data_IF_688306284818
#
_entry.id   IF_688306284818
#
_cell.length_a   1.000
_cell.length_b   1.000
_cell.length_c   1.000
_cell.angle_alpha   90.00
_cell.angle_beta   90.00
_cell.angle_gamma   90.00
#
_symmetry.space_group_name_H-M   'P 1'
#
loop_
_entity.id
_entity.type
_entity.pdbx_description
1 polymer ?
#
# COMPACT_ATOMS: atom_id res chain seq x y z
N UNK A 1 25.24 -48.82 -64.45
CA UNK A 1 24.45 -47.74 -63.87
C UNK A 1 23.43 -47.34 -63.34
N UNK A 2 22.74 -48.25 -62.76
CA UNK A 2 21.62 -48.16 -61.63
C UNK A 2 21.80 -48.33 -60.39
N UNK A 3 22.71 -49.01 -59.84
CA UNK A 3 23.10 -49.19 -58.24
C UNK A 3 23.53 -47.79 -57.54
N UNK A 4 24.15 -47.04 -58.10
CA UNK A 4 24.28 -45.94 -57.33
C UNK A 4 23.36 -44.60 -57.58
N UNK A 5 22.04 -45.03 -57.80
CA UNK A 5 21.32 -43.64 -57.79
C UNK A 5 20.11 -44.03 -56.87
N UNK A 6 20.25 -45.18 -56.47
CA UNK A 6 19.24 -45.61 -55.54
C UNK A 6 19.90 -45.04 -53.92
N UNK A 7 21.23 -45.32 -53.92
CA UNK A 7 22.12 -45.08 -52.98
C UNK A 7 22.11 -43.50 -52.21
N UNK A 8 21.69 -42.43 -53.49
CA UNK A 8 21.86 -41.01 -52.91
C UNK A 8 19.93 -40.48 -52.41
N UNK A 9 18.84 -41.23 -53.05
CA UNK A 9 17.87 -41.22 -52.83
C UNK A 9 17.20 -41.59 -51.29
N UNK A 10 17.72 -42.48 -50.88
CA UNK A 10 17.85 -43.22 -49.61
C UNK A 10 18.56 -42.33 -48.58
N UNK A 11 19.14 -41.58 -48.79
CA UNK A 11 20.13 -40.49 -47.90
C UNK A 11 19.39 -38.98 -47.96
N UNK A 12 18.83 -39.02 -48.40
CA UNK A 12 17.82 -37.36 -48.55
C UNK A 12 17.01 -37.31 -47.85
N UNK A 13 15.81 -38.87 -47.78
CA UNK A 13 15.21 -39.04 -47.51
C UNK A 13 15.28 -39.13 -45.41
N UNK A 14 16.62 -39.57 -45.21
CA UNK A 14 16.92 -39.21 -43.98
C UNK A 14 16.98 -38.14 -43.17
N UNK A 15 17.77 -37.24 -44.17
CA UNK A 15 18.34 -35.88 -44.05
C UNK A 15 16.78 -35.24 -43.75
N UNK A 16 15.84 -35.32 -45.09
CA UNK A 16 14.35 -34.50 -44.72
C UNK A 16 13.52 -34.94 -43.19
N UNK A 17 13.42 -36.03 -42.81
CA UNK A 17 12.85 -36.53 -41.56
C UNK A 17 13.93 -36.14 -40.30
N UNK A 18 15.01 -35.67 -40.69
CA UNK A 18 15.61 -34.92 -39.21
C UNK A 18 15.65 -33.71 -39.31
N UNK A 19 15.35 -33.09 -40.42
CA UNK A 19 14.59 -31.39 -40.41
C UNK A 19 13.78 -31.30 -40.05
N UNK A 20 12.80 -32.25 -40.00
CA UNK A 20 11.44 -31.88 -39.66
C UNK A 20 11.10 -32.43 -37.80
N UNK A 21 11.98 -32.19 -36.78
CA UNK A 21 11.96 -32.29 -36.07
C UNK A 21 12.90 -31.39 -35.09
N UNK A 22 12.88 -30.44 -35.51
CA UNK A 22 13.19 -29.14 -34.83
C UNK A 22 11.65 -28.76 -34.69
N UNK A 23 10.70 -29.31 -34.50
CA UNK A 23 9.35 -28.46 -34.08
C UNK A 23 10.04 -27.13 -33.06
N UNK A 24 10.06 -26.19 -33.94
CA UNK A 24 10.08 -25.07 -32.72
C UNK A 24 8.51 -24.78 -32.34
N UNK A 25 8.66 -25.70 -30.78
CA UNK A 25 8.37 -25.32 -29.87
C UNK A 25 8.41 -24.04 -29.55
N UNK A 26 9.21 -22.55 -30.42
CA UNK A 26 8.34 -21.25 -29.74
C UNK A 26 6.80 -21.65 -29.76
N UNK A 27 6.79 -22.11 -28.46
CA UNK A 27 5.11 -21.61 -28.20
C UNK A 27 5.12 -19.92 -28.40
N UNK A 28 5.35 -19.36 -29.71
CA UNK A 28 4.90 -17.65 -29.74
C UNK A 28 3.14 -17.74 -28.64
N UNK A 29 4.42 -17.49 -27.48
CA UNK A 29 3.56 -16.47 -26.71
C UNK A 29 3.12 -15.69 -27.35
N UNK A 30 1.70 -15.37 -27.25
CA UNK A 30 1.01 -14.39 -27.74
C UNK A 30 1.07 -13.24 -26.63
N UNK A 31 2.34 -12.73 -26.42
CA UNK A 31 2.92 -12.18 -25.11
C UNK A 31 1.59 -11.08 -25.10
N UNK A 32 1.03 -10.98 -23.77
CA UNK A 32 0.19 -10.32 -23.35
C UNK A 32 0.02 -9.40 -22.81
N UNK A 33 0.05 -8.00 -23.89
CA UNK A 33 0.47 -6.78 -23.06
C UNK A 33 -0.03 -6.38 -21.89
N UNK A 34 0.25 -5.62 -20.53
CA UNK A 34 -0.55 -5.60 -19.28
C UNK A 34 -1.77 -5.38 -19.12
N UNK A 35 -2.55 -4.74 -20.58
CA UNK A 35 -3.68 -4.30 -20.53
C UNK A 35 -4.99 -5.70 -20.59
N UNK A 36 -4.08 -6.59 -21.31
CA UNK A 36 -4.65 -8.14 -21.81
C UNK A 36 -4.80 -8.81 -20.24
N UNK A 37 -3.54 -8.92 -19.57
CA UNK A 37 -3.24 -9.38 -18.63
C UNK A 37 -3.84 -9.02 -17.07
N UNK A 38 -3.83 -8.04 -17.21
CA UNK A 38 -5.27 -7.34 -16.34
C UNK A 38 -6.68 -7.82 -16.62
N UNK A 39 -7.07 -8.48 -17.38
CA UNK A 39 -8.45 -8.49 -18.26
C UNK A 39 -8.37 -10.31 -17.58
N UNK A 40 -7.46 -11.10 -18.05
CA UNK A 40 -7.13 -12.06 -17.68
C UNK A 40 -7.07 -12.53 -16.19
N UNK A 41 -6.78 -11.69 -15.67
CA UNK A 41 -6.81 -11.69 -14.24
C UNK A 41 -7.99 -11.02 -13.47
N UNK A 42 -9.07 -11.03 -14.43
CA UNK A 42 -10.39 -10.37 -14.22
C UNK A 42 -10.67 -9.06 -13.52
N UNK A 43 -9.93 -8.14 -13.51
CA UNK A 43 -9.68 -6.72 -13.37
C UNK A 43 -10.56 -6.13 -14.31
N UNK A 44 -11.27 -6.44 -14.91
CA UNK A 44 -12.48 -5.79 -16.14
C UNK A 44 -12.85 -4.65 -16.17
N UNK A 45 -13.50 -3.88 -14.91
CA UNK A 45 -13.85 -2.97 -14.15
C UNK A 45 -13.08 -1.81 -14.16
N UNK A 46 -12.03 -2.21 -14.18
CA UNK A 46 -10.99 -1.16 -14.00
C UNK A 46 -10.26 -0.64 -15.00
N UNK A 47 -10.09 -2.17 -16.16
CA UNK A 47 -9.86 -1.90 -17.04
C UNK A 47 -10.63 -1.24 -18.20
N UNK A 48 -12.33 -0.93 -17.92
CA UNK A 48 -12.88 -0.21 -18.51
C UNK A 48 -12.64 1.12 -18.40
N UNK A 49 -12.61 1.55 -17.14
CA UNK A 49 -11.58 2.47 -16.48
C UNK A 49 -10.17 3.37 -17.66
N UNK A 50 -9.38 2.68 -17.54
CA UNK A 50 -8.34 2.62 -18.32
C UNK A 50 -8.64 3.21 -20.04
N UNK A 51 -9.65 2.29 -20.85
CA UNK A 51 -10.52 2.51 -21.76
C UNK A 51 -10.97 4.00 -22.39
N UNK A 52 -11.64 4.06 -20.88
CA UNK A 52 -12.65 5.59 -21.15
C UNK A 52 -11.38 6.38 -20.87
N UNK A 53 -10.66 6.80 -20.29
CA UNK A 53 -9.69 7.96 -20.22
C UNK A 53 -8.43 7.74 -21.29
N UNK A 54 -8.71 7.19 -22.24
CA UNK A 54 -7.63 7.35 -23.10
C UNK A 54 -6.04 6.37 -22.72
N UNK A 55 -6.18 6.25 -21.35
CA UNK A 55 -4.94 5.13 -21.01
C UNK A 55 -4.30 4.37 -21.49
N UNK A 56 -5.22 3.68 -22.40
CA UNK A 56 -4.60 2.12 -23.40
C UNK A 56 -3.84 2.83 -24.40
N UNK A 57 -3.35 4.00 -24.61
CA UNK A 57 -2.70 3.86 -25.76
C UNK A 57 -1.23 4.42 -24.98
N UNK A 58 -1.18 4.76 -23.79
CA UNK A 58 -0.13 4.56 -23.23
C UNK A 58 0.72 3.64 -22.63
N UNK A 59 -0.14 2.82 -21.43
CA UNK A 59 0.00 1.82 -21.36
C UNK A 59 -0.08 0.17 -22.04
N UNK A 60 -0.48 0.14 -23.35
CA UNK A 60 -0.45 -0.59 -24.33
C UNK A 60 1.13 -0.59 -25.31
N UNK A 61 1.94 0.55 -24.96
CA UNK A 61 2.94 1.04 -25.30
C UNK A 61 4.25 0.14 -25.28
N UNK A 62 5.29 0.63 -25.32
CA UNK A 62 6.83 0.15 -25.29
C UNK A 62 6.81 -0.91 -23.54
N UNK A 63 7.02 0.39 -22.65
CA UNK A 63 6.65 0.14 -21.36
C UNK A 63 8.80 0.05 -21.47
N UNK A 64 9.21 -0.70 -20.22
CA UNK A 64 8.05 -1.56 -19.11
C UNK A 64 7.23 -0.80 -18.15
N UNK A 65 6.15 -1.01 -17.91
CA UNK A 65 5.30 -0.77 -17.05
C UNK A 65 5.04 -1.77 -15.87
N UNK A 66 4.84 -0.67 -14.82
CA UNK A 66 4.03 -1.97 -13.37
C UNK A 66 2.43 -1.49 -13.31
N UNK A 67 1.45 -2.07 -13.36
CA UNK A 67 -0.06 -1.90 -13.02
C UNK A 67 -0.38 -2.35 -12.00
N UNK A 68 -0.70 -1.94 -11.03
CA UNK A 68 -1.66 -2.19 -9.54
C UNK A 68 -3.00 -2.17 -10.45
N UNK A 69 -3.80 -3.20 -10.53
CA UNK A 69 -5.49 -3.42 -11.08
C UNK A 69 -6.26 -4.04 -9.86
N UNK A 70 -7.29 -2.95 -9.34
CA UNK A 70 -7.70 -3.34 -8.53
C UNK A 70 -8.82 -4.58 -8.30
N UNK A 71 -9.48 -5.23 -7.81
CA UNK A 71 -10.38 -6.52 -8.15
C UNK A 71 -12.11 -5.19 -8.38
N UNK A 72 -12.22 -6.46 -9.29
CA UNK A 72 -14.16 -5.38 -9.50
C UNK A 72 -15.05 -5.47 -8.15
N UNK A 73 -14.78 -6.19 -7.59
CA UNK A 73 -14.93 -5.49 -6.45
C UNK A 73 -14.55 -4.20 -5.55
N UNK A 74 -13.61 -4.03 -5.54
CA UNK A 74 -13.07 -2.77 -4.77
C UNK A 74 -13.42 -1.89 -6.05
N UNK A 75 -13.60 -1.93 -7.49
CA UNK A 75 -14.06 -0.40 -7.88
C UNK A 75 -15.57 -0.35 -8.45
N UNK A 76 -16.46 -1.31 -7.58
CA UNK A 76 -17.40 -1.46 -7.32
C UNK A 76 -17.92 -0.50 -5.99
N UNK A 77 -16.72 -0.29 -5.12
CA UNK A 77 -17.09 0.46 -3.99
C UNK A 77 -16.19 1.61 -4.42
N UNK A 78 -16.19 2.51 -5.08
CA UNK A 78 -15.40 3.34 -5.20
C UNK A 78 -16.24 4.78 -4.85
N UNK A 79 -15.77 5.27 -3.74
CA UNK A 79 -16.65 6.36 -3.26
C UNK A 79 -16.67 7.72 -4.39
N UNK A 80 -16.84 8.86 -4.23
CA UNK A 80 -16.97 10.32 -4.55
C UNK A 80 -15.21 10.58 -5.06
N UNK A 81 -14.69 10.68 -6.28
CA UNK A 81 -13.67 11.00 -6.41
C UNK A 81 -13.35 12.47 -6.10
N UNK A 82 -12.48 13.11 -5.65
CA UNK A 82 -11.80 14.11 -5.79
C UNK A 82 -10.54 14.57 -6.92
N UNK A 83 -10.14 13.45 -7.61
CA UNK A 83 -9.12 13.17 -8.64
C UNK A 83 -10.40 12.90 -9.55
N UNK A 84 -9.94 13.27 -11.14
CA UNK A 84 -10.29 12.44 -12.11
C UNK A 84 -9.65 11.08 -12.82
N UNK A 85 -10.81 10.29 -13.65
CA UNK A 85 -10.78 8.43 -13.25
C UNK A 85 -9.31 8.23 -14.34
N UNK A 86 -8.68 9.28 -15.16
CA UNK A 86 -7.32 9.96 -15.72
C UNK A 86 -6.36 9.33 -14.85
N UNK A 87 -6.35 10.51 -13.55
CA UNK A 87 -5.03 10.55 -12.35
C UNK A 87 -5.38 9.58 -12.07
N UNK A 88 -6.64 8.73 -11.42
CA UNK A 88 -7.34 7.56 -10.84
C UNK A 88 -5.65 6.51 -11.85
N UNK A 89 -6.12 6.26 -12.73
CA UNK A 89 -5.61 5.52 -13.90
C UNK A 89 -3.65 5.30 -13.55
N UNK A 90 -3.41 6.47 -13.50
CA UNK A 90 -1.92 7.44 -13.61
C UNK A 90 -1.05 6.67 -12.53
N UNK A 91 -2.29 7.06 -11.15
CA UNK A 91 -1.33 6.56 -9.85
C UNK A 91 -1.62 5.07 -9.80
N UNK A 92 -2.43 4.33 -10.42
CA UNK A 92 -2.01 3.04 -10.51
C UNK A 92 -0.95 2.06 -11.43
N UNK A 93 -0.02 3.14 -11.72
CA UNK A 93 0.91 3.10 -12.74
C UNK A 93 2.07 3.39 -12.22
N UNK A 94 3.15 2.68 -12.68
CA UNK A 94 4.17 3.07 -12.16
C UNK A 94 5.55 2.58 -13.57
N UNK A 95 6.63 3.55 -13.91
CA UNK A 95 7.06 3.13 -15.12
C UNK A 95 8.55 2.13 -14.54
N UNK A 96 8.61 1.26 -15.51
CA UNK A 96 9.44 0.10 -14.90
C UNK A 96 9.19 -1.25 -14.35
N UNK A 97 9.77 -1.84 -14.25
CA UNK A 97 9.83 -3.76 -13.82
C UNK A 97 9.73 -3.43 -12.73
N UNK A 98 8.45 -3.85 -11.72
CA UNK A 98 8.67 -3.80 -10.13
C UNK A 98 8.08 -5.36 -9.73
N UNK A 99 8.94 -5.94 -9.55
CA UNK A 99 8.07 -7.55 -8.89
C UNK A 99 8.53 -7.17 -7.52
N UNK A 100 7.58 -8.04 -6.53
CA UNK A 100 7.24 -8.13 -5.46
C UNK A 100 8.52 -8.66 -4.26
N UNK A 101 9.51 -9.33 -5.21
CA UNK A 101 10.44 -9.43 -4.43
C UNK A 101 11.65 -8.30 -4.40
N UNK A 102 11.41 -7.12 -5.26
CA UNK A 102 11.97 -5.93 -5.24
C UNK A 102 11.75 -4.62 -4.20
N UNK A 103 10.32 -5.08 -3.68
CA UNK A 103 9.64 -4.06 -3.08
C UNK A 103 10.22 -4.27 -1.16
N UNK A 104 10.68 -2.79 -0.88
CA UNK A 104 10.78 -3.07 0.81
C UNK A 104 9.73 -2.26 1.56
N UNK A 105 10.20 -2.70 2.91
CA UNK A 105 9.48 -2.16 3.57
C UNK A 105 9.24 -0.10 3.89
N UNK A 106 8.54 0.33 4.10
CA UNK A 106 8.55 2.06 3.57
C UNK A 106 9.42 2.50 2.23
N UNK A 107 8.97 1.56 1.10
CA UNK A 107 9.68 1.93 -0.16
C UNK A 107 8.62 2.86 -0.82
N UNK A 108 9.29 4.00 -0.97
CA UNK A 108 8.45 4.71 -2.39
C UNK A 108 8.80 4.25 -3.51
N UNK A 109 7.43 4.58 -4.46
CA UNK A 109 8.16 4.52 -5.76
C UNK A 109 6.87 5.41 -6.49
N UNK A 110 7.64 6.31 -7.92
CA UNK A 110 7.03 7.32 -8.56
C UNK A 110 5.94 6.63 -9.50
N UNK A 111 4.80 7.20 -9.16
CA UNK A 111 3.63 6.85 -9.86
C UNK A 111 3.78 7.67 -11.38
N UNK A 112 3.12 7.22 -12.12
CA UNK A 112 2.23 8.24 -13.48
C UNK A 112 1.73 9.52 -13.25
N UNK A 113 1.36 9.28 -12.20
CA UNK A 113 0.68 10.64 -11.73
C UNK A 113 1.41 11.62 -11.39
N UNK A 114 1.63 12.74 -12.31
CA UNK A 114 2.00 13.90 -11.46
C UNK A 114 1.38 15.53 -11.23
N UNK A 115 1.43 16.15 -10.13
CA UNK A 115 1.12 17.08 -9.54
C UNK A 115 2.16 18.02 -9.81
N UNK A 116 2.23 19.50 -10.46
CA UNK A 116 3.25 20.45 -10.64
C UNK A 116 4.76 20.02 -10.95
N UNK A 117 4.25 18.89 -12.04
CA UNK A 117 5.52 18.24 -12.63
C UNK A 117 6.64 16.82 -11.72
N UNK A 118 6.02 16.67 -10.17
CA UNK A 118 6.43 16.28 -9.02
C UNK A 118 5.27 14.58 -8.99
N UNK A 119 5.98 13.64 -9.46
CA UNK A 119 5.32 12.64 -9.27
C UNK A 119 5.04 12.29 -8.09
N UNK A 120 3.76 11.47 -7.62
CA UNK A 120 3.10 11.24 -6.76
C UNK A 120 3.55 9.66 -6.15
N UNK A 121 4.12 9.51 -5.14
CA UNK A 121 4.47 8.23 -4.53
C UNK A 121 3.73 7.34 -4.31
N UNK A 122 3.65 5.94 -4.80
CA UNK A 122 3.31 5.05 -3.64
C UNK A 122 4.04 4.52 -2.54
N UNK A 123 3.71 4.58 -1.27
CA UNK A 123 4.48 3.92 -0.22
C UNK A 123 4.24 2.32 -0.63
N UNK A 124 5.17 1.71 -0.13
CA UNK A 124 4.83 -0.24 0.24
C UNK A 124 5.04 -0.46 1.28
N UNK A 125 4.74 -1.30 1.91
CA UNK A 125 4.84 -2.06 3.09
C UNK A 125 4.70 -3.34 3.75
N UNK A 126 5.66 -3.82 3.91
CA UNK A 126 5.39 -5.27 4.79
C UNK A 126 5.75 -5.60 5.54
N UNK A 127 4.24 -7.26 5.98
CA UNK A 127 3.80 -7.35 7.30
C UNK A 127 3.83 -8.57 7.84
N UNK A 128 3.82 -9.27 8.42
CA UNK A 128 3.72 -10.76 8.86
C UNK A 128 4.82 -11.35 8.64
N UNK A 129 6.10 -10.40 8.80
CA UNK A 129 7.55 -11.07 8.35
C UNK A 129 7.73 -11.55 6.71
N UNK A 130 7.21 -10.43 6.19
CA UNK A 130 6.83 -10.37 4.80
C UNK A 130 5.72 -10.60 3.92
N UNK A 131 4.94 -11.70 4.27
CA UNK A 131 4.73 -12.45 3.99
C UNK A 131 2.95 -11.44 3.04
N UNK A 132 2.85 -10.41 4.40
CA UNK A 132 1.70 -9.25 3.64
C UNK A 132 2.52 -8.26 2.94
N UNK A 133 2.90 -7.62 1.87
CA UNK A 133 2.83 -6.68 0.69
C UNK A 133 2.03 -6.31 0.61
N UNK A 134 1.89 -4.16 0.89
CA UNK A 134 0.55 -3.75 0.18
C UNK A 134 1.14 -2.55 -0.64
N UNK A 135 0.37 -2.02 -1.10
CA UNK A 135 0.82 -0.66 -1.97
C UNK A 135 -0.38 0.36 -0.88
N UNK A 136 0.15 1.44 -0.50
CA UNK A 136 -0.78 2.82 0.05
C UNK A 136 -1.85 1.54 1.00
N UNK A 137 -1.49 0.62 1.80
CA UNK A 137 -2.50 -0.35 3.06
C UNK A 137 -3.24 -1.13 1.96
N UNK A 138 -3.51 -1.16 0.39
CA UNK A 138 -4.22 -2.47 0.11
C UNK A 138 -3.59 -2.95 -0.13
N UNK A 139 -3.78 -4.61 0.07
CA UNK A 139 -3.10 -5.93 -0.25
C UNK A 139 -2.64 -6.41 -1.61
N UNK A 140 -1.62 -6.75 -2.25
CA UNK A 140 -1.17 -7.15 -3.46
C UNK A 140 -2.06 -8.42 -3.08
N UNK A 141 -2.69 -8.96 -3.89
CA UNK A 141 -3.44 -10.38 -3.40
C UNK A 141 -2.82 -11.08 -4.96
N UNK A 142 -2.51 -11.04 -5.56
CA UNK A 142 -2.12 -11.65 -6.83
C UNK A 142 -0.84 -10.58 -7.53
N UNK A 143 0.60 -11.31 -6.76
CA UNK A 143 1.30 -10.49 -7.31
C UNK A 143 2.55 -11.20 -8.47
N UNK A 144 3.21 -10.52 -9.42
CA UNK A 144 3.99 -10.77 -10.28
C UNK A 144 3.60 -10.95 -11.38
N UNK A 145 2.44 -10.77 -12.23
CA UNK A 145 2.09 -11.20 -13.02
C UNK A 145 2.74 -10.42 -14.71
N UNK A 146 3.33 -11.59 -14.90
CA UNK A 146 4.00 -11.08 -16.82
C UNK A 146 3.61 -11.04 -17.29
N UNK A 147 3.40 -9.75 -18.64
CA UNK A 147 3.11 -9.56 -19.45
C UNK A 147 4.37 -9.11 -20.97
N UNK A 148 3.91 -8.59 -21.56
CA UNK A 148 5.19 -8.47 -23.29
C UNK A 148 5.77 -7.21 -22.09
N UNK A 149 5.14 -6.36 -22.20
CA UNK A 149 5.13 -4.39 -21.77
C UNK A 149 5.37 -4.45 -20.40
N UNK A 150 5.01 -4.86 -18.89
CA UNK A 150 5.57 -5.28 -18.03
C UNK A 150 5.48 -6.19 -16.68
N UNK A 151 4.23 -5.49 -15.69
CA UNK A 151 4.14 -6.52 -15.08
C UNK A 151 2.68 -5.62 -14.26
N UNK A 152 2.00 -7.18 -13.77
CA UNK A 152 0.69 -6.38 -13.36
C UNK A 152 0.55 -7.33 -12.16
N UNK A 153 -0.05 -6.07 -10.88
CA UNK A 153 -0.40 -6.52 -9.55
C UNK A 153 -1.73 -6.46 -9.01
N UNK A 154 -2.51 -7.32 -8.67
CA UNK A 154 -4.03 -7.09 -8.64
C UNK A 154 -3.66 -7.06 -6.55
N UNK A 155 -4.41 -5.59 -6.42
CA UNK A 155 -4.80 -5.13 -5.50
C UNK A 155 -6.20 -5.22 -5.20
N UNK A 156 -6.70 -5.23 -3.90
CA UNK A 156 -7.83 -5.30 -2.80
C UNK A 156 -8.74 -4.28 -2.46
N UNK A 157 -7.84 -3.18 -2.60
CA UNK A 157 -8.68 -1.72 -3.00
C UNK A 157 -7.97 -1.29 -3.89
N UNK A 158 -8.76 0.03 -4.50
CA UNK A 158 -8.47 1.00 -5.49
C UNK A 158 -7.03 2.22 -4.79
N UNK A 159 -6.15 2.49 -5.15
CA UNK A 159 -5.05 3.46 -4.90
C UNK A 159 -5.69 4.47 -4.81
N UNK A 160 -5.50 5.28 -3.88
CA UNK A 160 -5.85 6.56 -4.06
C UNK A 160 -4.86 7.18 -3.53
N UNK A 161 -4.20 8.86 -4.53
CA UNK A 161 -3.30 9.68 -3.98
C UNK A 161 -3.20 9.73 -2.81
N UNK A 162 -2.23 9.93 -1.97
CA UNK A 162 -2.51 10.43 -0.30
C UNK A 162 -2.49 11.52 -0.35
N UNK A 163 -3.38 12.47 0.56
CA UNK A 163 -2.90 13.91 0.64
C UNK A 163 -1.92 14.26 0.75
N UNK A 164 -1.18 15.64 0.20
CA UNK A 164 -0.11 16.16 0.92
C UNK A 164 0.28 16.50 2.01
N UNK A 165 -0.98 16.73 3.04
CA UNK A 165 -1.21 17.20 4.09
C UNK A 165 -0.49 16.26 4.95
N UNK A 166 0.15 16.15 6.27
CA UNK A 166 1.05 15.61 6.99
C UNK A 166 0.33 15.74 8.20
N UNK A 167 1.10 14.80 9.29
CA UNK A 167 0.40 14.52 10.34
C UNK A 167 -0.08 15.16 11.43
N UNK A 168 0.57 16.52 11.24
CA UNK A 168 0.23 17.43 12.57
C UNK A 168 -0.99 18.53 11.90
N UNK A 169 -0.89 18.58 10.58
CA UNK A 169 -2.12 19.41 9.89
C UNK A 169 -3.33 18.39 10.07
N UNK A 170 -3.29 17.10 9.55
CA UNK A 170 -4.28 16.17 9.64
C UNK A 170 -5.31 16.60 11.43
N UNK A 171 -4.04 16.26 12.50
CA UNK A 171 -4.67 16.28 13.75
C UNK A 171 -5.32 17.95 14.10
N UNK A 172 -4.84 18.59 13.28
CA UNK A 172 -5.23 20.25 13.52
C UNK A 172 -6.68 20.44 13.02
N UNK A 173 -7.07 19.89 12.01
CA UNK A 173 -8.13 19.54 10.99
C UNK A 173 -9.18 19.13 11.43
N UNK A 174 -9.16 17.89 12.61
CA UNK A 174 -10.20 17.28 12.86
C UNK A 174 -10.24 17.69 14.49
N UNK A 175 -11.45 18.31 14.10
CA UNK A 175 -12.21 19.04 15.57
C UNK A 175 -12.06 17.72 16.82
N UNK A 176 -12.57 16.24 16.61
CA UNK A 176 -12.30 15.06 17.10
C UNK A 176 -10.68 14.94 17.89
N UNK A 177 -9.60 15.88 17.44
CA UNK A 177 -8.81 15.58 18.09
C UNK A 177 -7.78 16.84 18.90
N UNK A 178 -8.87 17.86 18.60
CA UNK A 178 -8.23 19.23 19.08
C UNK A 178 -7.32 18.68 20.67
N UNK A 179 -8.14 18.26 21.27
CA UNK A 179 -7.63 17.95 23.09
C UNK A 179 -5.78 17.63 22.53
N UNK A 180 -5.26 16.37 22.18
CA UNK A 180 -4.62 15.91 21.27
C UNK A 180 -3.53 17.13 20.89
N UNK A 181 -4.02 17.66 20.03
CA UNK A 181 -3.39 19.03 19.25
C UNK A 181 -2.62 19.52 20.47
N UNK A 182 -3.70 19.97 21.33
CA UNK A 182 -2.67 21.18 22.17
C UNK A 182 -1.57 20.34 23.25
N UNK A 183 -2.06 19.00 23.68
CA UNK A 183 -1.09 18.26 24.00
C UNK A 183 0.31 18.34 23.43
N UNK A 184 0.21 17.99 22.37
CA UNK A 184 1.44 18.05 21.41
C UNK A 184 2.04 19.32 21.30
N UNK A 185 1.19 20.53 21.67
CA UNK A 185 1.69 22.15 21.23
C UNK A 185 2.31 22.15 22.83
N UNK A 186 1.61 21.47 23.85
CA UNK A 186 2.19 22.02 25.19
C UNK A 186 3.83 21.35 24.98
N UNK A 187 4.10 19.97 24.53
CA UNK A 187 5.25 19.73 25.22
C UNK A 187 6.32 19.87 23.68
N UNK A 188 5.70 20.58 22.62
CA UNK A 188 6.64 20.80 21.39
C UNK A 188 7.06 19.57 20.58
N UNK A 189 5.95 18.53 20.79
CA UNK A 189 6.09 17.17 20.08
C UNK A 189 5.38 17.39 18.40
N UNK A 190 5.27 18.71 17.97
CA UNK A 190 4.59 19.61 16.70
C UNK A 190 5.30 18.96 15.50
N UNK A 191 6.81 19.16 15.48
CA UNK A 191 8.05 19.35 14.69
C UNK A 191 8.27 18.21 14.78
N UNK A 192 8.48 17.45 15.57
CA UNK A 192 9.12 16.02 15.83
C UNK A 192 8.06 15.11 14.29
N UNK A 193 6.75 15.57 14.43
CA UNK A 193 5.71 14.73 13.86
C UNK A 193 5.83 15.54 12.64
N UNK A 194 6.84 16.30 11.88
CA UNK A 194 6.63 16.48 10.31
C UNK A 194 7.82 15.81 9.82
N UNK A 195 8.35 14.94 10.57
CA UNK A 195 9.40 14.23 10.34
C UNK A 195 8.20 12.73 9.79
N UNK A 196 9.39 11.11 9.72
CA UNK A 196 8.40 10.17 9.49
C UNK A 196 9.21 9.52 8.56
N UNK A 197 8.51 8.39 8.72
CA UNK A 197 7.43 7.57 8.62
C UNK A 197 6.65 7.64 9.91
N UNK A 198 5.44 7.75 10.02
CA UNK A 198 5.14 7.50 11.48
C UNK A 198 3.48 6.72 11.60
N UNK A 199 2.87 6.10 12.18
CA UNK A 199 1.44 5.95 12.64
C UNK A 199 1.18 6.66 14.41
N UNK A 200 0.02 7.23 14.03
CA UNK A 200 -0.43 7.77 15.20
C UNK A 200 -1.45 7.20 15.54
N UNK A 201 -1.63 6.80 16.86
CA UNK A 201 -3.11 6.25 17.27
C UNK A 201 -3.70 7.55 18.04
N UNK A 202 -4.65 8.04 17.43
CA UNK A 202 -4.89 9.50 18.02
C UNK A 202 -6.05 9.19 19.20
N UNK A 203 -6.11 9.92 20.05
CA UNK A 203 -7.00 9.76 20.77
C UNK A 203 -8.22 11.20 20.57
N UNK A 204 -9.35 10.36 20.41
CA UNK A 204 -10.45 11.30 20.43
C UNK A 204 -10.37 11.95 21.60
N UNK A 205 -11.43 13.51 21.58
CA UNK A 205 -11.58 14.50 22.73
C UNK A 205 -12.33 13.76 23.79
N UNK A 206 -13.48 12.64 23.29
CA UNK A 206 -13.81 12.17 24.10
C UNK A 206 -13.14 10.94 24.61
N UNK A 207 -12.15 10.23 24.32
CA UNK A 207 -10.82 9.41 24.80
C UNK A 207 -10.37 9.98 25.98
N UNK A 208 -10.14 11.09 26.02
CA UNK A 208 -9.36 12.31 26.76
C UNK A 208 -10.47 12.32 28.30
N UNK A 209 -11.44 12.87 27.71
CA UNK A 209 -12.78 13.07 28.99
C UNK A 209 -13.07 11.88 29.52
N UNK A 210 -12.94 10.70 29.21
CA UNK A 210 -12.74 9.38 29.70
C UNK A 210 -11.90 9.29 31.00
N UNK A 211 -10.49 10.03 31.11
CA UNK A 211 -10.00 10.08 32.05
C UNK A 211 -10.35 10.77 33.44
N UNK A 212 -10.50 10.22 34.33
CA UNK A 212 -10.59 11.11 35.98
C UNK A 212 -10.19 12.34 35.79
N UNK A 213 -10.63 13.32 36.30
CA UNK A 213 -10.45 14.75 35.95
C UNK A 213 -9.03 15.07 36.46
N UNK A 214 -8.96 14.31 37.96
CA UNK A 214 -7.47 14.83 38.42
C UNK A 214 -5.84 14.02 37.94
N UNK A 215 -6.61 12.46 37.13
CA UNK A 215 -5.43 12.19 36.69
C UNK A 215 -4.58 12.96 35.31
N UNK A 216 -6.12 13.91 34.27
CA UNK A 216 -6.06 14.01 33.33
C UNK A 216 -5.27 15.97 33.66
N UNK A 217 -5.36 16.21 34.78
CA UNK A 217 -5.00 17.45 35.12
C UNK A 217 -3.20 17.33 35.61
N UNK A 218 -2.91 15.97 36.65
CA UNK A 218 -1.84 15.78 36.20
C UNK A 218 -0.71 15.61 35.67
N UNK A 219 -1.26 14.67 34.71
CA UNK A 219 -0.47 14.40 33.26
C UNK A 219 -0.58 15.54 32.64
N UNK A 220 -1.07 16.65 32.22
CA UNK A 220 -1.06 17.89 31.97
C UNK A 220 0.31 18.91 32.75
N UNK A 221 -0.13 18.99 33.87
CA UNK A 221 1.10 19.78 34.32
C UNK A 221 2.24 19.03 34.58
N UNK A 222 2.64 17.83 33.94
CA UNK A 222 3.56 16.95 34.25
C UNK A 222 4.59 16.77 32.67
N UNK A 223 5.37 17.69 32.06
CA UNK A 223 5.18 17.55 30.70
C UNK A 223 6.49 16.64 30.74
N UNK A 224 7.21 15.87 31.33
CA UNK A 224 8.00 14.48 31.05
C UNK A 224 7.33 13.76 31.21
N UNK A 225 5.92 13.57 32.05
CA UNK A 225 4.72 12.25 31.58
C UNK A 225 4.03 12.41 30.63
N UNK A 226 3.79 13.85 30.42
CA UNK A 226 3.05 13.85 28.80
C UNK A 226 3.67 13.98 27.63
N UNK A 227 5.45 14.18 27.54
CA UNK A 227 5.70 13.23 26.60
C UNK A 227 6.24 12.27 25.96
N UNK A 228 6.30 11.39 27.43
CA UNK A 228 6.62 10.05 27.17
C UNK A 228 4.72 9.58 27.17
N UNK A 229 3.74 10.04 27.42
CA UNK A 229 2.61 9.11 27.16
C UNK A 229 2.12 9.42 25.43
N UNK A 230 2.47 10.95 24.74
CA UNK A 230 1.97 11.30 23.70
C UNK A 230 3.03 10.63 22.77
N UNK A 231 4.50 10.09 23.33
CA UNK A 231 5.52 9.43 22.68
C UNK A 231 4.97 7.75 22.44
N UNK A 232 4.23 7.04 23.45
CA UNK A 232 3.75 5.88 23.42
C UNK A 232 2.53 5.45 22.61
N UNK A 233 1.82 6.62 22.04
CA UNK A 233 0.66 6.77 21.00
C UNK A 233 1.59 6.86 19.36
N UNK A 234 2.54 6.36 19.61
CA UNK A 234 3.20 6.70 17.87
C UNK A 234 4.15 5.53 17.83
N UNK A 235 4.23 5.09 16.68
CA UNK A 235 5.47 4.62 15.97
C UNK A 235 6.44 4.99 15.06
N UNK A 236 7.37 4.32 15.06
CA UNK A 236 8.22 4.87 13.88
C UNK A 236 8.28 4.29 12.37
N UNK A 237 7.22 3.70 12.23
CA UNK A 237 7.14 3.16 11.16
C UNK A 237 5.21 3.19 10.77
N UNK A 238 5.23 3.10 9.28
CA UNK A 238 3.58 2.68 8.68
C UNK A 238 2.79 1.78 8.91
N UNK A 239 1.97 1.81 9.95
CA UNK A 239 1.10 0.26 10.14
C UNK A 239 -0.61 0.49 9.52
N UNK A 240 -0.83 -0.26 8.32
CA UNK A 240 -1.98 0.32 8.02
C UNK A 240 -3.20 -1.12 8.85
N UNK A 241 -3.96 -1.03 9.08
CA UNK A 241 -5.12 -1.88 9.58
C UNK A 241 -5.13 -3.33 9.66
N UNK A 242 -4.67 -3.66 8.07
CA UNK A 242 -4.74 -4.43 7.37
C UNK A 242 -3.01 -5.13 7.97
N UNK A 243 -2.07 -4.67 8.14
CA UNK A 243 -1.01 -5.12 9.01
C UNK A 243 -1.16 -5.23 10.36
N UNK A 244 -2.03 -5.13 10.82
CA UNK A 244 -2.27 -5.81 12.21
C UNK A 244 -2.83 -6.88 13.01
N UNK A 245 -2.13 -7.85 13.52
CA UNK A 245 -2.04 -8.56 13.87
C UNK A 245 -2.88 -8.94 15.14
N UNK A 246 -3.92 -9.47 15.39
CA UNK A 246 -4.13 -10.01 16.29
C UNK A 246 -2.95 -10.90 17.31
N UNK A 247 -2.94 -10.46 18.76
CA UNK A 247 -1.47 -10.44 19.50
C UNK A 247 -0.22 -9.88 19.02
N UNK A 248 -0.33 -9.03 18.16
CA UNK A 248 0.85 -8.41 17.75
C UNK A 248 1.46 -7.49 18.79
N UNK A 249 2.28 -7.43 18.82
CA UNK A 249 3.24 -5.77 19.53
C UNK A 249 3.67 -5.55 19.11
N UNK A 250 3.26 -3.59 18.95
CA UNK A 250 3.57 -2.75 17.26
C UNK A 250 5.02 -2.00 18.96
N UNK A 251 6.21 -2.23 18.06
CA UNK A 251 7.18 -1.27 19.02
C UNK A 251 6.53 0.35 19.20
N UNK A 252 6.43 1.28 20.06
CA UNK A 252 6.58 2.05 20.39
C UNK A 252 7.84 3.25 20.23
N UNK A 253 7.60 4.75 19.96
CA UNK A 253 8.47 5.31 20.00
C UNK A 253 8.92 5.99 21.37
N UNK A 254 8.27 5.85 22.57
CA UNK A 254 9.00 5.43 23.82
C UNK A 254 9.23 3.72 23.87
N UNK A 255 10.56 3.56 23.44
CA UNK A 255 11.15 2.62 23.19
C UNK A 255 12.01 2.27 25.07
N UNK A 256 11.56 0.69 25.82
CA UNK A 256 11.16 0.15 25.01
C UNK A 256 9.54 -0.35 25.48
N UNK A 257 9.13 -0.06 24.92
CA UNK A 257 7.29 0.41 25.34
C UNK A 257 6.59 -0.51 23.99
N UNK A 258 5.49 -1.26 23.99
CA UNK A 258 4.83 -2.08 23.08
C UNK A 258 3.56 -1.73 23.07
N UNK A 259 2.89 -1.39 21.92
CA UNK A 259 1.28 -1.88 22.21
C UNK A 259 1.05 -3.04 22.01
N UNK A 260 -0.08 -3.83 22.41
CA UNK A 260 -1.00 -5.02 22.56
C UNK A 260 -1.78 -4.65 21.34
N UNK A 261 -2.03 -5.58 19.90
CA UNK A 261 -3.08 -5.79 19.65
C UNK A 261 -4.17 -6.81 19.32
N UNK A 262 -5.12 -6.61 19.53
CA UNK A 262 -6.36 -7.25 19.96
C UNK A 262 -7.44 -7.33 19.07
N UNK A 263 -7.70 -8.33 18.18
CA UNK A 263 -9.03 -8.24 17.27
C UNK A 263 -10.30 -8.70 17.57
N UNK A 264 -11.50 -8.29 18.01
CA UNK A 264 -12.80 -9.25 17.95
C UNK A 264 -13.73 -8.29 17.34
N UNK A 265 -14.28 -9.29 16.83
CA UNK A 265 -15.68 -8.85 16.05
C UNK A 265 -15.44 -8.04 15.00
N UNK A 266 -14.17 -8.15 14.28
CA UNK A 266 -13.98 -6.93 13.07
C UNK A 266 -13.55 -5.68 13.77
N UNK A 267 -13.02 -5.88 15.27
CA UNK A 267 -12.50 -4.36 15.51
C UNK A 267 -11.71 -4.54 15.81
N UNK A 268 -10.48 -3.50 16.08
CA UNK A 268 -9.20 -4.08 16.02
C UNK A 268 -9.10 -2.74 17.66
N UNK A 269 -8.17 -3.29 18.62
CA UNK A 269 -7.90 -2.53 19.76
C UNK A 269 -6.57 -2.16 19.73
N UNK A 270 -5.87 -1.07 20.24
CA UNK A 270 -4.55 -1.23 20.79
C UNK A 270 -4.51 -0.66 22.31
N UNK A 271 -3.81 -1.87 22.73
CA UNK A 271 -4.20 -2.15 24.06
C UNK A 271 -5.57 -2.68 24.31
N UNK A 272 -5.84 -1.68 25.35
CA UNK A 272 -7.63 -1.22 25.63
C UNK A 272 -8.31 -0.06 24.64
N UNK A 273 -7.84 0.61 23.87
CA UNK A 273 -8.61 1.76 22.74
C UNK A 273 -8.81 0.77 21.37
N UNK A 274 -10.20 0.84 21.46
CA UNK A 274 -10.91 0.32 19.95
C UNK A 274 -10.49 2.17 19.17
N UNK A 275 -9.97 0.99 17.90
CA UNK A 275 -9.81 2.24 16.59
C UNK A 275 -11.55 2.33 16.31
N UNK A 276 -11.88 3.46 16.37
CA UNK A 276 -12.87 4.08 15.73
C UNK A 276 -12.98 4.63 14.16
N UNK A 277 -12.14 5.21 13.85
CA UNK A 277 -11.40 5.67 12.38
C UNK A 277 -10.30 5.30 12.00
N UNK A 278 -9.63 4.10 10.70
CA UNK A 278 -9.02 3.67 10.81
C UNK A 278 -8.63 4.20 9.41
N UNK A 279 -7.48 4.54 8.56
CA UNK A 279 -6.28 4.14 8.11
C UNK A 279 -6.35 5.69 7.28
N UNK A 280 -6.55 6.40 8.23
CA UNK A 280 -6.25 8.02 7.37
C UNK A 280 -4.69 8.44 7.02
N UNK A 281 -4.55 7.81 5.66
CA UNK A 281 -3.32 8.58 5.30
C UNK A 281 -2.97 10.21 5.26
N UNK A 282 -1.70 10.05 5.46
CA UNK A 282 -1.10 11.28 5.35
C UNK A 282 0.41 11.53 4.92
N UNK A 283 1.00 12.22 4.04
CA UNK A 283 1.94 12.11 3.68
C UNK A 283 3.30 11.73 4.34
N UNK A 284 3.20 11.79 5.70
CA UNK A 284 4.58 11.33 6.13
C UNK A 284 3.90 10.11 7.08
N UNK A 285 2.61 9.15 7.27
CA UNK A 285 2.15 8.00 7.74
C UNK A 285 1.66 7.75 7.51
N UNK A 286 0.39 6.98 8.83
CA UNK A 286 -0.89 6.75 9.20
C UNK A 286 -1.64 7.18 10.57
N UNK A 287 -2.63 7.61 10.41
CA UNK A 287 -3.34 7.95 11.83
C UNK A 287 -4.34 7.18 11.96
N UNK A 288 -4.56 7.00 12.83
CA UNK A 288 -5.68 5.87 13.56
C UNK A 288 -6.20 6.41 14.88
N UNK A 289 -7.98 7.03 14.47
CA UNK A 289 -8.29 7.49 15.76
C UNK A 289 -9.07 6.42 16.24
N UNK A 290 -8.42 6.80 18.11
CA UNK A 290 -9.06 5.74 19.50
C UNK A 290 -9.64 6.14 20.15
N UNK A 291 -10.04 5.57 20.87
CA UNK A 291 -11.75 5.89 21.43
C UNK A 291 -11.07 5.84 23.25
N UNK A 292 -9.65 5.57 23.42
CA UNK A 292 -8.87 5.39 24.35
C UNK A 292 -7.67 6.22 24.71
N UNK A 293 -6.92 7.16 26.07
CA UNK A 293 -5.63 7.43 25.79
C UNK A 293 -5.02 6.10 26.46
N UNK A 294 -4.20 5.64 25.60
CA UNK A 294 -2.57 5.02 25.87
C UNK A 294 -1.94 5.56 27.04
N UNK A 295 -1.88 4.86 27.90
CA UNK A 295 -0.83 5.19 28.81
C UNK A 295 0.35 3.92 29.42
N UNK A 296 1.37 4.32 29.42
CA UNK A 296 2.80 3.28 29.21
C UNK A 296 2.47 2.52 30.80
N UNK A 297 2.67 1.45 31.41
CA UNK A 297 2.68 0.98 32.53
C UNK A 297 4.20 0.58 33.09
N UNK A 298 4.64 1.03 34.33
CA UNK A 298 4.54 2.10 35.31
C UNK A 298 3.94 3.11 34.48
N UNK A 299 2.85 3.74 34.86
CA UNK A 299 2.33 4.92 34.93
C UNK A 299 1.91 5.62 35.75
#
# INVERSE_FOLDING_TARGET
MLQFVAMYILKMHSFIKFVLLLCFCVSKSSQVNIIQEAVNLGATDFVKIIMKTGMQEILAGTGPFTLFVPTNEAVSKLPKLYITEKELVQYHAIMGKVLSSQLKNEELIPTLLKINDTALDIRFNLYKGDKLLTAEGSSITVPDKMAENGVVHVVDRVLYPVPLTNLPVLIAMLKSTSTMMSALSLVDLVDYLLGGPFTLFAPTNDAFLKLPPDELNKLLANHTALTEVLKYHMLNNTVWSVGMMNNEALPTVLYPRWLGVTEYNGNIFINNGLIVERDLAVSNGVVHLIDHVLLPNPF
#
